data_IF_152052841057
#
_entry.id   IF_152052841057
#
_cell.length_a   1.000
_cell.length_b   1.000
_cell.length_c   1.000
_cell.angle_alpha   90.00
_cell.angle_beta   90.00
_cell.angle_gamma   90.00
#
_symmetry.space_group_name_H-M   'P 1'
#
loop_
_entity.id
_entity.type
_entity.pdbx_description
1 polymer ?
#
# COMPACT_ATOMS: atom_id res chain seq x y z
N UNK A 1 37.39 -43.03 -38.11
CA UNK A 1 35.79 -42.57 -37.73
C UNK A 1 34.71 -42.73 -39.03
N UNK A 2 33.53 -43.49 -38.97
CA UNK A 2 32.82 -42.97 -40.16
C UNK A 2 31.80 -42.07 -40.10
N UNK A 3 31.92 -41.55 -41.75
CA UNK A 3 31.25 -40.29 -42.15
C UNK A 3 29.85 -40.86 -41.82
N UNK A 4 28.99 -41.89 -41.67
CA UNK A 4 27.64 -42.09 -41.50
C UNK A 4 27.69 -41.65 -40.03
N UNK A 5 28.79 -41.79 -38.82
CA UNK A 5 28.27 -41.71 -37.69
C UNK A 5 27.97 -39.87 -36.98
N UNK A 6 29.10 -39.70 -37.85
CA UNK A 6 28.92 -37.99 -37.92
C UNK A 6 27.79 -37.14 -38.12
N UNK A 7 27.68 -37.98 -39.59
CA UNK A 7 26.00 -37.38 -39.89
C UNK A 7 24.92 -37.60 -38.52
N UNK A 8 24.77 -38.56 -38.24
CA UNK A 8 23.78 -38.99 -36.95
C UNK A 8 23.58 -38.11 -35.82
N UNK A 9 25.44 -38.14 -35.54
CA UNK A 9 25.56 -37.01 -34.14
C UNK A 9 24.95 -36.08 -34.19
N UNK A 10 25.40 -35.19 -35.89
CA UNK A 10 24.91 -34.02 -35.99
C UNK A 10 23.53 -33.87 -36.47
N UNK A 11 22.97 -34.73 -37.05
CA UNK A 11 21.26 -34.69 -36.83
C UNK A 11 20.58 -34.44 -35.59
N UNK A 12 21.30 -35.12 -34.56
CA UNK A 12 20.72 -35.78 -32.61
C UNK A 12 21.00 -34.25 -32.45
N UNK A 13 21.95 -33.38 -32.45
CA UNK A 13 22.02 -32.24 -31.91
C UNK A 13 21.20 -31.04 -32.51
N UNK A 14 21.22 -30.77 -34.02
CA UNK A 14 20.62 -30.21 -34.35
C UNK A 14 18.68 -30.19 -34.13
N UNK A 15 18.49 -31.78 -33.58
CA UNK A 15 17.00 -32.01 -33.03
C UNK A 15 16.87 -31.46 -31.98
N UNK A 16 17.95 -31.52 -30.63
CA UNK A 16 18.16 -31.01 -29.26
C UNK A 16 17.99 -29.77 -29.76
N UNK A 17 18.79 -28.41 -30.18
CA UNK A 17 18.62 -27.29 -30.82
C UNK A 17 17.04 -27.25 -30.74
N UNK A 18 16.92 -27.50 -32.04
CA UNK A 18 14.86 -27.13 -32.28
C UNK A 18 14.34 -27.76 -31.24
N UNK A 19 14.57 -28.64 -30.44
CA UNK A 19 13.57 -28.79 -29.22
C UNK A 19 13.62 -27.31 -28.13
N UNK A 20 14.60 -27.36 -28.04
CA UNK A 20 15.30 -26.23 -26.91
C UNK A 20 14.64 -24.76 -27.31
N UNK A 21 14.93 -24.40 -28.72
CA UNK A 21 14.43 -23.48 -29.13
C UNK A 21 12.71 -23.32 -29.18
N UNK A 22 12.70 -24.12 -29.39
CA UNK A 22 10.55 -24.36 -28.91
C UNK A 22 10.59 -24.19 -28.01
N UNK A 23 10.84 -25.16 -26.91
CA UNK A 23 10.63 -25.06 -25.38
C UNK A 23 10.86 -23.45 -24.95
N UNK A 24 11.86 -22.80 -25.33
CA UNK A 24 11.72 -21.61 -24.94
C UNK A 24 11.46 -20.62 -25.30
N UNK A 25 10.79 -20.99 -26.64
CA UNK A 25 9.63 -19.64 -27.06
C UNK A 25 8.11 -20.18 -26.83
N UNK A 26 7.89 -21.20 -26.01
CA UNK A 26 6.70 -21.39 -25.42
C UNK A 26 7.17 -20.73 -24.15
N UNK A 27 8.01 -20.85 -23.71
CA UNK A 27 8.25 -19.66 -22.35
C UNK A 27 8.03 -18.72 -22.23
N UNK A 28 8.57 -18.23 -23.61
CA UNK A 28 8.35 -16.70 -23.54
C UNK A 28 7.09 -16.04 -23.69
N UNK A 29 6.04 -16.54 -24.50
CA UNK A 29 4.36 -16.58 -24.48
C UNK A 29 3.77 -17.28 -22.95
N UNK A 30 4.37 -18.09 -22.42
CA UNK A 30 3.86 -18.13 -20.96
C UNK A 30 4.43 -16.86 -19.69
N UNK A 31 5.98 -16.21 -20.28
CA UNK A 31 5.72 -15.06 -19.98
C UNK A 31 5.03 -14.14 -19.95
N UNK A 32 4.45 -13.80 -21.35
CA UNK A 32 3.53 -12.92 -21.51
C UNK A 32 2.20 -12.97 -20.96
N UNK A 33 1.65 -14.18 -20.40
CA UNK A 33 0.42 -14.56 -20.45
C UNK A 33 0.66 -13.73 -18.88
N UNK A 34 2.10 -14.72 -17.94
CA UNK A 34 2.16 -14.12 -16.46
C UNK A 34 1.65 -12.52 -16.40
N UNK A 35 2.33 -12.25 -17.41
CA UNK A 35 2.82 -10.61 -16.98
C UNK A 35 1.01 -10.48 -17.22
N UNK A 36 0.68 -10.25 -17.95
CA UNK A 36 -0.74 -10.04 -18.82
C UNK A 36 -1.84 -10.43 -17.19
N UNK A 37 -1.82 -10.93 -16.48
CA UNK A 37 -2.40 -11.58 -15.25
C UNK A 37 -2.10 -10.66 -14.44
N UNK A 38 -0.69 -10.42 -14.08
CA UNK A 38 -0.13 -10.09 -12.85
C UNK A 38 -0.42 -8.42 -13.17
N UNK A 39 -0.79 -8.10 -14.32
CA UNK A 39 -1.05 -6.34 -14.57
C UNK A 39 -2.37 -6.17 -14.21
N UNK A 40 -3.62 -6.89 -14.45
CA UNK A 40 -4.87 -7.20 -14.24
C UNK A 40 -4.77 -6.98 -12.88
N UNK A 41 -4.17 -8.43 -12.29
CA UNK A 41 -4.20 -7.99 -10.68
C UNK A 41 -4.06 -7.21 -9.94
N UNK A 42 -2.73 -6.04 -10.43
CA UNK A 42 -1.78 -5.23 -9.97
C UNK A 42 -3.04 -3.98 -10.05
N UNK A 43 -3.69 -3.95 -11.23
CA UNK A 43 -4.77 -2.63 -11.46
C UNK A 43 -5.71 -2.77 -10.33
N UNK A 44 -6.51 -3.87 -10.12
CA UNK A 44 -7.53 -4.24 -9.32
C UNK A 44 -7.35 -3.41 -7.96
N UNK A 45 -5.75 -3.88 -7.42
CA UNK A 45 -4.62 -4.07 -6.27
C UNK A 45 -5.21 -2.29 -5.95
N UNK A 46 -4.69 -1.65 -7.06
CA UNK A 46 -4.43 -0.50 -7.09
C UNK A 46 -5.98 0.47 -7.20
N UNK A 47 -6.72 -0.20 -7.48
CA UNK A 47 -8.47 0.48 -6.91
C UNK A 47 -8.89 -0.02 -5.63
N UNK A 48 -8.54 -0.83 -5.20
CA UNK A 48 -9.12 -1.36 -3.43
C UNK A 48 -8.01 -0.52 -2.91
N UNK A 49 -6.56 -0.19 -3.18
CA UNK A 49 -6.07 1.06 -2.24
C UNK A 49 -6.33 1.86 -2.07
N UNK A 50 -6.83 2.71 -3.55
CA UNK A 50 -7.18 4.31 -3.62
C UNK A 50 -9.08 3.95 -2.67
N UNK A 51 -9.98 2.86 -3.17
CA UNK A 51 -11.00 2.77 -2.05
C UNK A 51 -10.96 2.83 -0.81
N UNK A 52 -9.80 2.13 -0.25
CA UNK A 52 -9.63 2.15 1.42
C UNK A 52 -8.86 3.14 1.85
N UNK A 53 -8.42 3.69 0.86
CA UNK A 53 -7.87 5.16 1.57
C UNK A 53 -8.97 6.58 1.94
N UNK A 54 -9.72 6.27 0.69
CA UNK A 54 -10.95 7.14 0.90
C UNK A 54 -11.78 6.79 2.64
N UNK A 55 -12.48 5.30 2.29
CA UNK A 55 -12.42 4.85 3.45
C UNK A 55 -11.48 5.32 5.14
N UNK A 56 -10.26 5.06 4.99
CA UNK A 56 -9.16 6.03 6.22
C UNK A 56 -9.60 7.33 6.07
N UNK A 57 -9.56 8.22 5.16
CA UNK A 57 -10.12 9.38 5.69
C UNK A 57 -11.55 9.71 6.10
N UNK A 58 -12.69 8.95 5.78
CA UNK A 58 -13.66 8.79 6.42
C UNK A 58 -13.74 8.68 7.88
N UNK A 59 -13.03 7.55 8.25
CA UNK A 59 -12.95 7.23 9.57
C UNK A 59 -12.19 8.08 10.69
N UNK A 60 -11.13 9.12 9.73
CA UNK A 60 -10.02 9.72 10.67
C UNK A 60 -10.64 11.38 10.81
N UNK A 61 -11.37 11.40 9.53
CA UNK A 61 -12.72 12.45 10.14
C UNK A 61 -13.97 11.97 10.83
N UNK A 62 -14.32 10.96 11.10
CA UNK A 62 -15.52 10.50 11.78
C UNK A 62 -15.06 10.57 13.46
N UNK A 63 -13.64 10.33 13.46
CA UNK A 63 -12.65 10.26 14.83
C UNK A 63 -12.75 12.13 15.46
N UNK A 64 -12.42 13.12 14.58
CA UNK A 64 -12.71 14.39 14.75
C UNK A 64 -13.75 14.23 15.53
N UNK A 65 -14.88 14.44 14.42
CA UNK A 65 -16.55 14.55 14.91
C UNK A 65 -16.44 14.22 16.30
N UNK A 66 -16.12 13.01 16.72
CA UNK A 66 -16.57 11.95 17.77
C UNK A 66 -15.73 12.94 18.79
N UNK A 67 -14.59 13.15 18.58
CA UNK A 67 -13.73 14.49 19.76
C UNK A 67 -14.26 15.19 19.80
N UNK A 68 -15.25 15.93 18.39
CA UNK A 68 -15.74 17.30 19.07
C UNK A 68 -16.99 17.41 19.79
N UNK A 69 -18.00 16.06 19.66
CA UNK A 69 -19.07 15.67 20.23
C UNK A 69 -18.48 15.27 22.22
N UNK A 70 -17.38 14.65 22.26
CA UNK A 70 -17.14 14.56 23.37
C UNK A 70 -17.04 15.65 24.42
N UNK A 71 -16.45 16.70 23.41
CA UNK A 71 -16.15 17.81 24.29
C UNK A 71 -17.65 18.74 24.40
N UNK A 72 -18.61 18.45 23.81
CA UNK A 72 -19.99 19.03 23.97
C UNK A 72 -20.95 18.15 25.43
N UNK A 73 -20.08 16.87 25.32
CA UNK A 73 -20.83 16.32 26.11
C UNK A 73 -19.98 16.36 27.83
N UNK A 74 -18.99 16.51 27.42
CA UNK A 74 -17.79 16.80 28.73
C UNK A 74 -18.31 17.96 29.37
N UNK A 75 -18.87 19.20 28.50
CA UNK A 75 -19.38 20.74 29.57
C UNK A 75 -20.33 20.63 29.50
N UNK A 76 -21.73 19.50 29.41
CA UNK A 76 -22.73 19.36 30.41
C UNK A 76 -23.04 18.71 31.38
N UNK A 77 -21.90 17.36 31.25
CA UNK A 77 -21.86 16.96 32.36
C UNK A 77 -20.99 17.82 33.72
N UNK A 78 -20.32 18.95 33.44
CA UNK A 78 -19.87 19.83 34.35
C UNK A 78 -20.72 20.80 34.84
N UNK A 79 -21.66 20.72 33.34
CA UNK A 79 -22.98 21.98 33.88
C UNK A 79 -23.56 21.46 35.23
N UNK A 80 -23.90 19.40 35.00
CA UNK A 80 -24.72 19.00 35.71
C UNK A 80 -23.92 18.64 37.13
N UNK A 81 -22.95 18.90 37.36
CA UNK A 81 -22.55 18.77 38.51
C UNK A 81 -22.02 19.48 39.44
N UNK A 82 -22.57 20.97 38.90
CA UNK A 82 -22.56 21.94 39.89
C UNK A 82 -23.49 22.13 40.61
N UNK A 83 -23.79 22.15 42.21
CA UNK A 83 -24.48 22.12 42.76
C UNK A 83 -24.98 23.87 42.82
N UNK A 84 -26.30 24.27 42.93
CA UNK A 84 -26.12 25.61 43.06
C UNK A 84 -25.60 26.26 42.16
N UNK A 85 -25.79 26.22 40.72
CA UNK A 85 -25.39 27.32 39.77
C UNK A 85 -24.27 27.96 39.87
N UNK A 86 -23.55 28.10 40.91
CA UNK A 86 -22.16 28.90 41.01
C UNK A 86 -21.01 28.43 41.67
N UNK A 87 -21.22 27.13 42.43
CA UNK A 87 -20.18 26.08 43.18
C UNK A 87 -20.00 24.92 43.22
N UNK A 88 -18.52 24.71 42.37
CA UNK A 88 -18.07 23.19 41.97
C UNK A 88 -17.29 23.02 43.24
N UNK A 89 -18.29 22.02 44.21
CA UNK A 89 -17.17 21.36 45.42
C UNK A 89 -16.05 20.82 45.04
N UNK A 90 -14.72 21.72 45.75
CA UNK A 90 -13.62 21.19 45.28
C UNK A 90 -12.97 19.97 45.24
N UNK A 91 -14.35 18.77 45.79
CA UNK A 91 -13.91 17.59 46.46
C UNK A 91 -13.90 16.48 44.92
N UNK A 92 -14.43 17.24 43.81
CA UNK A 92 -15.59 16.58 42.87
C UNK A 92 -14.86 16.85 41.16
N UNK A 93 -13.26 17.68 41.72
CA UNK A 93 -13.08 17.44 40.17
C UNK A 93 -12.78 16.48 39.44
N UNK A 94 -13.07 16.06 38.35
CA UNK A 94 -12.71 14.77 37.44
C UNK A 94 -11.53 15.16 36.90
N UNK A 95 -10.45 14.72 36.02
CA UNK A 95 -9.49 14.52 35.82
C UNK A 95 -10.15 15.12 33.89
N UNK A 96 -9.33 15.96 33.33
CA UNK A 96 -9.96 16.60 31.95
C UNK A 96 -8.55 16.16 30.94
N UNK A 97 -8.68 15.11 30.43
CA UNK A 97 -8.43 14.14 29.19
C UNK A 97 -7.31 15.61 28.30
N UNK A 98 -8.10 15.98 27.82
CA UNK A 98 -7.66 17.04 26.83
C UNK A 98 -6.28 18.21 27.07
N UNK A 99 -6.56 18.28 28.86
CA UNK A 99 -5.27 18.76 29.34
C UNK A 99 -3.92 17.53 29.01
N UNK A 100 -4.10 16.37 28.81
CA UNK A 100 -2.97 15.59 28.48
C UNK A 100 -2.04 16.26 27.60
N UNK A 101 -0.60 15.65 27.70
CA UNK A 101 0.68 15.46 26.54
C UNK A 101 -0.02 14.90 25.52
N UNK A 102 -0.64 13.58 25.70
CA UNK A 102 -1.35 12.68 24.10
C UNK A 102 -2.38 13.41 23.52
N UNK A 103 -3.42 13.98 24.37
CA UNK A 103 -4.43 14.69 23.70
C UNK A 103 -3.56 15.68 22.51
N UNK A 104 -3.05 16.08 23.50
CA UNK A 104 -2.50 17.63 22.15
C UNK A 104 -1.79 17.31 20.78
N UNK A 105 -0.62 15.86 21.40
CA UNK A 105 0.03 15.57 20.44
C UNK A 105 -1.30 14.81 19.28
N UNK A 106 -1.89 14.17 19.47
CA UNK A 106 -2.80 13.35 18.76
C UNK A 106 -4.45 14.56 17.87
N UNK A 107 -4.86 15.28 18.77
CA UNK A 107 -5.32 16.10 18.04
C UNK A 107 -5.06 17.70 17.84
N UNK A 108 -3.72 17.99 18.10
CA UNK A 108 -3.27 19.44 18.04
C UNK A 108 -1.69 19.51 17.28
N UNK A 109 -1.59 17.93 17.11
CA UNK A 109 -0.25 17.61 17.16
C UNK A 109 -0.39 18.53 14.94
N UNK A 110 0.57 19.11 14.18
CA UNK A 110 1.02 19.34 12.81
C UNK A 110 1.19 18.45 12.45
N UNK A 111 1.16 16.97 12.83
CA UNK A 111 1.55 15.84 11.72
C UNK A 111 1.10 15.89 10.15
N UNK A 112 0.11 16.54 10.13
CA UNK A 112 -0.55 16.34 8.59
C UNK A 112 0.36 16.43 7.38
N UNK A 113 1.72 16.69 7.86
CA UNK A 113 2.53 17.28 6.71
C UNK A 113 3.62 16.48 6.21
N UNK A 114 3.55 15.25 6.89
CA UNK A 114 4.57 14.20 6.71
C UNK A 114 4.07 13.26 5.48
N UNK A 115 4.21 14.02 4.22
CA UNK A 115 4.01 13.06 3.04
C UNK A 115 5.47 12.37 2.73
N UNK A 116 5.38 11.28 2.57
CA UNK A 116 6.64 10.25 2.44
C UNK A 116 7.36 11.09 1.10
N UNK A 117 8.23 11.97 0.97
CA UNK A 117 9.27 12.45 -0.21
C UNK A 117 9.58 11.24 -1.17
N UNK A 118 8.86 10.27 -1.30
CA UNK A 118 9.01 9.12 -2.02
C UNK A 118 7.93 9.29 -3.18
N UNK A 119 8.47 10.73 -3.31
CA UNK A 119 7.57 10.70 -5.04
C UNK A 119 8.06 9.68 -6.15
N UNK A 120 7.19 9.72 -7.34
CA UNK A 120 7.84 8.43 -8.37
C UNK A 120 9.05 8.44 -8.61
N UNK A 121 10.01 8.23 -8.08
CA UNK A 121 11.16 8.13 -8.87
C UNK A 121 11.43 7.74 -9.70
N UNK A 122 11.45 8.68 -11.11
CA UNK A 122 11.68 8.10 -12.62
C UNK A 122 12.94 8.11 -12.58
N UNK A 123 13.55 6.62 -12.33
CA UNK A 123 14.86 6.30 -12.38
C UNK A 123 14.83 6.26 -14.00
N UNK A 124 14.52 7.28 -14.69
CA UNK A 124 15.39 7.41 -16.15
C UNK A 124 16.65 7.26 -16.19
N UNK A 125 16.94 5.55 -16.51
CA UNK A 125 18.19 5.54 -15.97
C UNK A 125 18.73 3.58 -16.19
N UNK A 126 18.93 3.34 -17.47
CA UNK A 126 19.50 2.84 -17.62
C UNK A 126 20.24 1.79 -17.34
N UNK A 127 19.60 0.94 -17.77
CA UNK A 127 20.29 -1.28 -17.46
C UNK A 127 19.21 -1.99 -18.38
N UNK A 128 19.39 -1.09 -19.62
CA UNK A 128 18.48 -1.95 -20.85
C UNK A 128 19.83 -2.41 -21.50
N UNK A 129 19.99 -3.76 -22.07
CA UNK A 129 21.00 -4.54 -22.96
C UNK A 129 21.77 -3.04 -23.88
N UNK A 130 22.89 -3.13 -24.10
CA UNK A 130 23.73 -2.06 -24.87
C UNK A 130 23.15 -1.54 -26.48
N UNK A 131 23.15 -0.88 -27.02
CA UNK A 131 22.73 -0.57 -28.71
C UNK A 131 23.24 -1.17 -29.22
N UNK A 132 22.59 -2.29 -29.27
CA UNK A 132 22.74 -3.25 -30.32
C UNK A 132 23.02 -4.51 -30.34
N UNK A 133 22.07 -5.02 -29.36
CA UNK A 133 22.03 -6.54 -28.85
C UNK A 133 20.82 -6.88 -28.47
N UNK A 134 19.91 -7.73 -29.34
CA UNK A 134 18.56 -8.06 -28.82
C UNK A 134 18.37 -8.72 -27.41
N UNK A 135 17.37 -9.07 -26.85
CA UNK A 135 17.54 -9.92 -25.79
C UNK A 135 18.07 -11.39 -25.94
N UNK A 136 17.81 -11.92 -27.46
CA UNK A 136 18.64 -12.80 -27.67
C UNK A 136 19.75 -12.80 -28.86
N UNK A 137 20.80 -14.08 -28.55
CA UNK A 137 21.60 -14.33 -29.35
C UNK A 137 20.87 -15.07 -30.60
N UNK A 138 21.00 -14.51 -31.75
CA UNK A 138 20.41 -15.07 -32.83
C UNK A 138 21.56 -16.22 -33.71
N UNK A 139 20.93 -17.78 -33.58
CA UNK A 139 21.40 -18.69 -34.27
C UNK A 139 21.27 -19.29 -35.53
N UNK A 140 20.21 -19.53 -35.46
CA UNK A 140 19.18 -19.67 -36.53
C UNK A 140 18.69 -18.85 -37.37
N UNK A 141 18.78 -18.07 -36.91
CA UNK A 141 17.57 -16.68 -37.48
C UNK A 141 16.71 -17.25 -37.96
N UNK A 142 15.60 -17.95 -37.27
CA UNK A 142 14.63 -18.20 -37.68
C UNK A 142 13.71 -17.35 -37.22
N UNK A 143 11.75 -17.50 -37.95
CA UNK A 143 11.36 -16.94 -37.56
C UNK A 143 10.70 -17.09 -35.87
N UNK A 144 11.46 -18.25 -35.34
CA UNK A 144 10.64 -18.59 -33.92
C UNK A 144 11.85 -17.71 -33.31
N UNK A 145 13.08 -17.25 -33.81
CA UNK A 145 13.90 -16.16 -32.57
C UNK A 145 13.81 -14.88 -32.66
N UNK A 146 13.23 -14.72 -33.76
CA UNK A 146 12.04 -13.65 -33.94
C UNK A 146 11.17 -13.05 -33.18
N UNK A 147 10.39 -13.99 -33.09
CA UNK A 147 9.06 -14.24 -32.39
C UNK A 147 9.51 -13.83 -30.61
N UNK A 148 10.40 -14.60 -30.44
CA UNK A 148 11.08 -14.70 -29.09
C UNK A 148 11.87 -13.65 -28.61
N UNK A 149 12.70 -12.66 -29.39
CA UNK A 149 12.62 -11.35 -29.04
C UNK A 149 12.02 -10.67 -29.04
N UNK A 150 10.80 -10.81 -29.53
CA UNK A 150 9.76 -9.86 -29.61
C UNK A 150 8.75 -10.02 -28.48
N UNK A 151 8.43 -11.05 -28.07
CA UNK A 151 7.99 -11.59 -26.53
C UNK A 151 8.64 -10.93 -25.70
N UNK A 152 10.28 -11.13 -25.70
CA UNK A 152 10.90 -10.70 -24.24
C UNK A 152 11.02 -9.17 -24.29
N UNK A 153 11.03 -8.35 -25.34
CA UNK A 153 10.91 -6.94 -25.73
C UNK A 153 9.49 -6.41 -24.88
N UNK A 154 8.38 -6.97 -25.38
CA UNK A 154 7.10 -7.00 -24.76
C UNK A 154 6.68 -7.32 -23.23
N UNK A 155 7.74 -8.51 -22.90
CA UNK A 155 7.47 -8.70 -21.44
C UNK A 155 8.49 -7.32 -20.55
N UNK A 156 9.72 -6.94 -20.79
CA UNK A 156 10.37 -5.63 -20.36
C UNK A 156 9.57 -4.81 -20.24
N UNK A 157 9.21 -4.40 -21.22
CA UNK A 157 8.09 -3.13 -20.91
C UNK A 157 6.62 -3.32 -20.22
N UNK A 158 6.52 -4.61 -20.35
CA UNK A 158 5.24 -4.96 -18.91
C UNK A 158 6.35 -5.00 -17.55
N UNK A 159 7.03 -5.80 -17.41
CA UNK A 159 7.51 -5.50 -15.87
C UNK A 159 8.27 -4.60 -15.73
N UNK A 160 8.67 -3.52 -16.37
CA UNK A 160 8.82 -2.12 -16.22
C UNK A 160 7.60 -1.70 -15.53
N UNK A 161 6.85 -1.64 -16.70
CA UNK A 161 5.07 -1.07 -15.79
C UNK A 161 4.74 -1.92 -14.31
N UNK A 162 5.27 -3.12 -14.20
CA UNK A 162 4.69 -3.72 -13.15
C UNK A 162 5.08 -3.42 -11.89
N UNK A 163 6.73 -2.95 -12.37
CA UNK A 163 7.54 -1.99 -11.14
C UNK A 163 7.09 -0.99 -10.90
N UNK A 164 6.34 -0.33 -11.39
CA UNK A 164 6.14 1.29 -11.35
C UNK A 164 4.40 1.22 -10.30
N UNK A 165 3.67 -0.19 -10.93
CA UNK A 165 2.33 -0.01 -10.09
C UNK A 165 3.07 -0.39 -8.27
N UNK A 166 4.45 -1.14 -8.67
CA UNK A 166 4.74 -1.85 -7.06
C UNK A 166 5.00 -0.84 -6.23
N UNK A 167 5.43 0.14 -7.17
CA UNK A 167 6.24 1.37 -6.40
C UNK A 167 5.43 2.09 -5.55
N UNK A 168 3.91 2.52 -6.57
CA UNK A 168 3.04 3.22 -6.18
C UNK A 168 1.70 2.59 -5.05
N UNK A 169 1.77 1.04 -4.92
CA UNK A 169 1.20 0.29 -4.11
C UNK A 169 2.17 0.38 -2.76
N UNK A 170 3.43 0.46 -2.82
CA UNK A 170 4.26 0.40 -1.53
C UNK A 170 4.39 1.82 -0.92
N UNK A 171 4.07 2.86 -1.83
CA UNK A 171 4.26 4.55 -1.26
C UNK A 171 2.72 4.56 -0.62
N UNK A 172 1.51 4.16 -1.28
CA UNK A 172 -0.04 3.97 -0.92
C UNK A 172 -0.35 3.17 0.68
N UNK A 173 0.13 2.28 0.65
CA UNK A 173 0.43 1.53 1.66
C UNK A 173 0.90 2.01 2.81
N UNK A 174 2.51 2.83 2.59
CA UNK A 174 3.11 3.41 3.55
C UNK A 174 2.24 4.65 4.31
N UNK A 175 1.71 5.21 3.36
CA UNK A 175 0.41 6.43 4.06
C UNK A 175 -0.36 6.24 4.41
N UNK A 176 -1.15 4.95 4.42
CA UNK A 176 -2.34 4.56 4.56
C UNK A 176 -1.79 3.94 6.48
N UNK A 177 -0.43 3.13 6.26
CA UNK A 177 -0.33 2.99 7.18
C UNK A 177 -0.12 4.05 8.57
N UNK A 178 0.73 5.10 8.35
CA UNK A 178 0.75 6.82 9.03
C UNK A 178 -1.03 6.84 9.39
N UNK A 179 -1.44 6.86 8.63
CA UNK A 179 -2.75 7.09 8.55
C UNK A 179 -3.34 6.50 9.61
N UNK A 180 -3.44 4.72 9.70
CA UNK A 180 -3.93 3.82 10.97
C UNK A 180 -3.46 4.26 12.01
N UNK A 181 -2.06 4.86 12.09
CA UNK A 181 -1.43 5.37 13.49
C UNK A 181 -2.38 6.15 14.14
N UNK A 182 -2.44 7.11 13.06
CA UNK A 182 -2.85 8.58 13.65
C UNK A 182 -4.57 8.06 14.65
N UNK A 183 -5.52 7.45 13.62
CA UNK A 183 -6.57 6.70 13.37
C UNK A 183 -6.67 6.17 15.34
N UNK A 184 -5.60 5.30 15.44
CA UNK A 184 -5.74 4.27 16.37
C UNK A 184 -5.50 5.17 18.26
N UNK A 185 -4.40 6.17 17.85
CA UNK A 185 -3.94 7.08 19.05
C UNK A 185 -5.35 8.29 19.04
N UNK A 186 -6.21 8.13 18.02
CA UNK A 186 -7.09 9.20 18.20
C UNK A 186 -8.74 8.40 19.14
N UNK A 187 -8.56 7.19 18.64
CA UNK A 187 -9.46 5.93 19.09
C UNK A 187 -9.27 5.51 20.65
N UNK A 188 -7.69 5.79 21.05
CA UNK A 188 -7.79 5.33 22.39
C UNK A 188 -8.27 6.19 23.26
N UNK A 189 -7.43 7.78 22.79
CA UNK A 189 -8.03 8.84 23.14
C UNK A 189 -9.25 8.97 23.31
N UNK A 190 -10.38 9.03 22.32
CA UNK A 190 -11.70 8.71 22.18
C UNK A 190 -12.28 7.83 23.22
N UNK A 191 -11.77 6.93 23.15
CA UNK A 191 -11.95 5.45 24.01
C UNK A 191 -11.90 6.12 25.46
N UNK A 192 -10.82 6.53 25.73
CA UNK A 192 -10.53 6.95 26.97
C UNK A 192 -11.55 7.83 27.87
N UNK A 193 -12.21 9.31 26.81
CA UNK A 193 -12.96 9.88 27.14
C UNK A 193 -14.19 9.54 27.51
N UNK A 194 -14.76 8.42 26.48
CA UNK A 194 -16.21 7.75 26.26
C UNK A 194 -16.18 7.57 27.79
N UNK A 195 -15.39 6.28 28.43
CA UNK A 195 -15.21 5.54 29.30
C UNK A 195 -15.18 6.82 30.86
N UNK A 196 -14.55 7.98 30.89
CA UNK A 196 -14.40 9.10 31.86
C UNK A 196 -16.08 9.29 32.21
N UNK A 197 -16.50 9.84 30.60
CA UNK A 197 -17.48 10.37 30.74
C UNK A 197 -18.61 9.66 31.24
N UNK A 198 -18.74 8.86 30.74
CA UNK A 198 -19.62 7.81 30.85
C UNK A 198 -19.48 7.21 32.74
N UNK A 199 -18.66 7.40 33.31
CA UNK A 199 -18.46 7.13 34.51
C UNK A 199 -18.61 8.53 35.40
N UNK A 200 -18.52 9.57 34.60
CA UNK A 200 -19.02 10.68 35.70
C UNK A 200 -20.96 10.71 35.72
N UNK A 201 -21.11 10.27 34.27
CA UNK A 201 -22.55 10.56 34.31
C UNK A 201 -23.55 9.70 35.23
N UNK A 202 -22.98 7.57 35.21
CA UNK A 202 -23.32 7.04 36.13
C UNK A 202 -23.24 7.56 37.69
N UNK A 203 -22.31 8.74 37.81
CA UNK A 203 -21.93 9.04 39.57
C UNK A 203 -23.16 10.17 39.60
N UNK A 204 -23.74 10.84 38.40
CA UNK A 204 -24.75 11.43 38.84
C UNK A 204 -25.96 11.03 38.77
N UNK A 205 -26.37 9.77 38.30
CA UNK A 205 -27.53 9.13 38.68
C UNK A 205 -27.41 8.67 39.78
N UNK A 206 -27.28 8.17 40.70
CA UNK A 206 -26.26 7.75 41.96
C UNK A 206 -26.59 8.31 43.07
N UNK A 207 -26.55 9.51 42.77
CA UNK A 207 -27.29 10.53 43.67
C UNK A 207 -29.22 11.20 43.81
#
# INVERSE_FOLDING_TARGET
>A
MNDESMRNELATIQMQMNQTTNESLESTRRMLTLCEQSKEAGIQTLVMLDEQGEQLDAIDSGMDRINAEMRHAEKNLEGLEKCCGLCVLPWKRSKNVEKSAAYSKTFKGNEDGKVNASGPRQIVGQNGVGPGSGYIQKITNDAREDEMEENLQQVSTMVGNLRNMACDMGNEIGNQNVQIDRIKDKTDISHTRIVVATGRAESLLKN
#
